data_IF_260717822572
#
_entry.id   IF_260717822572
#
_cell.length_a   1.000
_cell.length_b   1.000
_cell.length_c   1.000
_cell.angle_alpha   90.00
_cell.angle_beta   90.00
_cell.angle_gamma   90.00
#
_symmetry.space_group_name_H-M   'P 1'
#
loop_
_entity.id
_entity.type
_entity.pdbx_description
1 polymer ?
2 polymer ?
3 non-polymer ?
4 non-polymer ?
5 non-polymer ?
6 non-polymer ?
7 non-polymer ?
8 water ?
#
# COMPACT_ATOMS: atom_id res chain seq x y z
N UNK A 1 14.17 -16.91 9.23
CA UNK A 1 13.01 -16.01 9.36
C UNK A 1 12.63 -15.47 8.00
N UNK A 2 11.47 -14.81 7.95
CA UNK A 2 10.87 -14.39 6.71
C UNK A 2 11.71 -13.37 5.94
N UNK A 3 12.42 -12.46 6.61
CA UNK A 3 13.21 -11.47 5.88
C UNK A 3 14.37 -12.15 5.17
N UNK A 4 15.10 -13.01 5.88
CA UNK A 4 16.19 -13.74 5.25
C UNK A 4 15.66 -14.55 4.08
N UNK A 5 14.54 -15.22 4.27
CA UNK A 5 14.05 -16.12 3.23
C UNK A 5 13.44 -15.41 2.04
N UNK A 6 12.89 -14.21 2.22
CA UNK A 6 11.99 -13.65 1.24
C UNK A 6 12.32 -12.24 0.75
N UNK A 7 13.43 -11.63 1.19
CA UNK A 7 13.71 -10.28 0.73
C UNK A 7 14.75 -10.15 -0.39
N UNK A 8 15.29 -11.27 -0.90
CA UNK A 8 16.18 -11.32 -2.04
C UNK A 8 15.53 -12.08 -3.21
N UNK A 9 15.11 -13.29 -2.88
CA UNK A 9 14.38 -14.15 -3.80
C UNK A 9 12.90 -14.14 -3.43
N UNK A 10 12.04 -14.15 -4.43
CA UNK A 10 10.61 -14.06 -4.19
C UNK A 10 10.05 -15.30 -3.52
N UNK A 11 9.31 -15.09 -2.44
CA UNK A 11 8.54 -16.16 -1.81
C UNK A 11 7.17 -16.19 -2.42
N UNK A 12 6.81 -17.36 -2.91
CA UNK A 12 5.46 -17.58 -3.43
C UNK A 12 4.43 -17.44 -2.29
N UNK A 13 3.18 -17.23 -2.65
CA UNK A 13 2.11 -17.18 -1.62
C UNK A 13 2.06 -18.51 -0.85
N UNK A 14 2.40 -19.61 -1.51
CA UNK A 14 2.44 -20.88 -0.83
C UNK A 14 3.57 -20.92 0.22
N UNK A 15 4.77 -20.43 -0.12
CA UNK A 15 5.86 -20.37 0.85
C UNK A 15 5.51 -19.42 2.00
N UNK A 16 4.83 -18.31 1.70
CA UNK A 16 4.47 -17.35 2.74
C UNK A 16 3.53 -17.96 3.77
N UNK A 17 2.79 -19.01 3.41
CA UNK A 17 1.93 -19.68 4.40
C UNK A 17 2.71 -20.19 5.61
N UNK A 18 4.03 -20.35 5.46
CA UNK A 18 4.88 -20.80 6.56
C UNK A 18 4.82 -19.80 7.73
N UNK A 19 4.38 -18.55 7.48
CA UNK A 19 4.34 -17.54 8.53
C UNK A 19 2.92 -17.19 8.95
N UNK A 20 1.96 -18.03 8.57
CA UNK A 20 0.62 -17.92 9.14
C UNK A 20 0.57 -18.56 10.52
N UNK A 21 -0.38 -18.12 11.34
CA UNK A 21 -0.62 -18.77 12.62
C UNK A 21 -1.29 -20.11 12.41
N UNK B 1 18.53 -2.53 7.20
CA UNK B 1 18.75 -1.66 6.02
C UNK B 1 17.39 -1.20 5.51
N UNK B 2 17.37 -0.04 4.89
CA UNK B 2 16.13 0.46 4.30
C UNK B 2 15.46 -0.57 3.34
N UNK B 3 16.23 -1.28 2.52
CA UNK B 3 15.64 -2.26 1.61
C UNK B 3 14.81 -3.28 2.38
N UNK B 4 15.32 -3.75 3.52
CA UNK B 4 14.60 -4.72 4.30
C UNK B 4 13.36 -4.11 4.93
N UNK B 5 13.44 -2.86 5.35
CA UNK B 5 12.28 -2.15 5.85
C UNK B 5 11.19 -2.08 4.78
N UNK B 6 11.58 -1.75 3.56
CA UNK B 6 10.59 -1.66 2.48
C UNK B 6 10.04 -3.04 2.10
N UNK B 7 10.88 -4.04 2.08
CA UNK B 7 10.46 -5.42 1.84
C UNK B 7 9.41 -5.84 2.87
N UNK B 8 9.66 -5.55 4.15
CA UNK B 8 8.77 -5.97 5.20
C UNK B 8 7.35 -5.45 5.06
N UNK B 9 7.19 -4.21 4.59
CA UNK B 9 5.86 -3.65 4.38
C UNK B 9 5.07 -4.50 3.39
N UNK B 10 5.74 -4.89 2.32
CA UNK B 10 5.10 -5.74 1.33
C UNK B 10 4.85 -7.16 1.86
N UNK B 11 5.74 -7.68 2.68
CA UNK B 11 5.56 -8.99 3.27
C UNK B 11 4.31 -9.02 4.13
N UNK B 12 4.10 -7.99 4.95
CA UNK B 12 2.95 -7.95 5.83
C UNK B 12 1.65 -7.93 5.03
N UNK B 13 1.63 -7.16 3.94
CA UNK B 13 0.47 -7.10 3.07
C UNK B 13 0.15 -8.48 2.52
N UNK B 14 1.21 -9.17 2.06
CA UNK B 14 1.01 -10.49 1.50
C UNK B 14 0.55 -11.51 2.53
N UNK B 15 1.13 -11.47 3.74
CA UNK B 15 0.69 -12.37 4.80
C UNK B 15 -0.76 -12.11 5.18
N UNK B 16 -1.17 -10.84 5.22
CA UNK B 16 -2.55 -10.55 5.56
C UNK B 16 -3.49 -11.26 4.58
N UNK B 17 -3.16 -11.17 3.30
CA UNK B 17 -3.93 -11.77 2.22
C UNK B 17 -3.92 -13.28 2.26
N UNK B 18 -2.73 -13.86 2.40
CA UNK B 18 -2.58 -15.32 2.32
C UNK B 18 -3.18 -16.02 3.52
N UNK B 19 -3.04 -15.42 4.70
CA UNK B 19 -3.33 -16.14 5.93
C UNK B 19 -4.78 -16.05 6.34
N UNK B 20 -5.52 -15.06 5.85
CA UNK B 20 -6.95 -14.97 6.14
C UNK B 20 -7.24 -14.99 7.62
N UNK B 21 -8.30 -15.72 8.00
CA UNK B 21 -8.75 -15.76 9.37
C UNK B 21 -7.73 -16.30 10.36
N UNK B 22 -6.74 -17.02 9.86
CA UNK B 22 -5.67 -17.51 10.72
C UNK B 22 -4.81 -16.41 11.32
N UNK B 23 -4.68 -15.32 10.60
CA UNK B 23 -3.68 -14.32 10.93
C UNK B 23 -2.27 -14.86 10.73
N UNK B 24 -1.29 -14.09 11.19
CA UNK B 24 0.11 -14.38 10.92
C UNK B 24 0.98 -13.80 12.02
N UNK B 25 2.27 -14.16 11.97
CA UNK B 25 3.26 -13.55 12.83
C UNK B 25 4.29 -12.94 11.92
N UNK B 26 4.66 -11.71 12.23
CA UNK B 26 5.72 -11.03 11.51
C UNK B 26 6.88 -10.89 12.47
N UNK B 27 7.93 -11.66 12.16
CA UNK B 27 9.07 -11.81 13.03
C UNK B 27 10.31 -11.63 12.18
N UNK B 28 10.79 -10.39 12.13
CA UNK B 28 11.84 -10.08 11.17
C UNK B 28 13.19 -10.61 11.58
N UNK B 29 13.44 -10.77 12.88
CA UNK B 29 14.70 -11.34 13.38
C UNK B 29 15.86 -10.39 13.13
N UNK C 1 -11.77 21.29 2.14
CA UNK C 1 -10.41 20.80 1.88
C UNK C 1 -10.49 19.46 1.19
N UNK C 2 -9.34 18.84 1.09
CA UNK C 2 -9.20 17.62 0.33
C UNK C 2 -10.08 16.49 0.86
N UNK C 3 -10.30 16.41 2.17
CA UNK C 3 -11.13 15.34 2.72
C UNK C 3 -12.61 15.53 2.39
N UNK C 4 -13.11 16.75 2.55
CA UNK C 4 -14.49 17.06 2.16
C UNK C 4 -14.69 16.87 0.64
N UNK C 5 -13.67 17.24 -0.14
CA UNK C 5 -13.72 17.24 -1.60
C UNK C 5 -13.49 15.86 -2.23
N UNK C 6 -12.73 14.97 -1.55
CA UNK C 6 -12.24 13.75 -2.16
C UNK C 6 -12.49 12.47 -1.38
N UNK C 7 -13.01 12.56 -0.15
CA UNK C 7 -13.40 11.35 0.57
C UNK C 7 -14.89 11.09 0.55
N UNK C 8 -15.64 11.93 -0.16
CA UNK C 8 -17.05 11.63 -0.40
C UNK C 8 -17.25 11.13 -1.80
N UNK C 9 -16.68 11.86 -2.75
CA UNK C 9 -16.76 11.47 -4.15
C UNK C 9 -15.34 11.33 -4.70
N UNK C 10 -15.18 10.58 -5.78
CA UNK C 10 -13.86 10.32 -6.35
C UNK C 10 -13.26 11.59 -6.94
N UNK C 11 -12.05 11.96 -6.49
CA UNK C 11 -11.31 13.00 -7.18
C UNK C 11 -10.45 12.40 -8.26
N UNK C 12 -10.53 12.95 -9.46
CA UNK C 12 -9.64 12.55 -10.52
C UNK C 12 -8.21 13.05 -10.25
N UNK C 13 -7.24 12.55 -10.99
CA UNK C 13 -5.88 13.03 -10.78
C UNK C 13 -5.78 14.52 -11.07
N UNK C 14 -6.59 15.05 -11.99
CA UNK C 14 -6.62 16.49 -12.26
C UNK C 14 -7.10 17.28 -11.06
N UNK C 15 -8.17 16.81 -10.43
CA UNK C 15 -8.66 17.43 -9.22
C UNK C 15 -7.63 17.42 -8.10
N UNK C 16 -6.86 16.33 -8.00
CA UNK C 16 -5.86 16.25 -6.95
C UNK C 16 -4.70 17.25 -7.13
N UNK C 17 -4.52 17.78 -8.36
CA UNK C 17 -3.47 18.80 -8.56
C UNK C 17 -3.69 20.04 -7.72
N UNK C 18 -4.91 20.25 -7.24
CA UNK C 18 -5.22 21.36 -6.36
C UNK C 18 -4.38 21.31 -5.08
N UNK C 19 -3.82 20.15 -4.72
CA UNK C 19 -3.10 20.02 -3.47
C UNK C 19 -1.60 19.89 -3.64
N UNK C 20 -1.12 20.03 -4.88
CA UNK C 20 0.33 20.13 -5.10
C UNK C 20 0.86 21.44 -4.59
N UNK C 21 2.13 21.46 -4.22
CA UNK C 21 2.81 22.72 -3.90
C UNK C 21 3.10 23.52 -5.15
N UNK D 1 -16.45 7.26 12.85
CA UNK D 1 -16.02 6.13 11.98
C UNK D 1 -14.57 6.38 11.55
N UNK D 2 -13.87 5.34 11.13
CA UNK D 2 -12.47 5.46 10.70
C UNK D 2 -12.32 5.71 9.20
N UNK D 3 -13.43 5.80 8.48
CA UNK D 3 -13.37 5.91 7.02
C UNK D 3 -12.47 7.04 6.52
N UNK D 4 -12.60 8.24 7.09
CA UNK D 4 -11.79 9.35 6.56
C UNK D 4 -10.30 9.13 6.82
N UNK D 5 -9.94 8.53 7.94
CA UNK D 5 -8.55 8.18 8.22
C UNK D 5 -7.99 7.26 7.16
N UNK D 6 -8.77 6.26 6.78
CA UNK D 6 -8.29 5.32 5.78
C UNK D 6 -8.24 5.97 4.40
N UNK D 7 -9.24 6.79 4.08
CA UNK D 7 -9.21 7.49 2.81
C UNK D 7 -7.98 8.40 2.65
N UNK D 8 -7.59 9.08 3.73
CA UNK D 8 -6.41 9.93 3.68
C UNK D 8 -5.18 9.20 3.25
N UNK D 9 -5.01 7.95 3.65
CA UNK D 9 -3.79 7.25 3.28
C UNK D 9 -3.77 7.02 1.75
N UNK D 10 -4.93 6.74 1.15
CA UNK D 10 -5.04 6.64 -0.29
C UNK D 10 -4.77 8.00 -0.94
N UNK D 11 -5.28 9.08 -0.35
CA UNK D 11 -5.07 10.42 -0.90
C UNK D 11 -3.61 10.73 -1.01
N UNK D 12 -2.85 10.48 0.05
CA UNK D 12 -1.44 10.90 0.01
C UNK D 12 -0.66 10.07 -0.99
N UNK D 13 -1.01 8.81 -1.16
CA UNK D 13 -0.33 8.01 -2.16
C UNK D 13 -0.57 8.56 -3.56
N UNK D 14 -1.82 8.96 -3.84
CA UNK D 14 -2.11 9.56 -5.12
C UNK D 14 -1.43 10.89 -5.32
N UNK D 15 -1.43 11.73 -4.29
CA UNK D 15 -0.74 13.01 -4.35
C UNK D 15 0.74 12.83 -4.62
N UNK D 16 1.36 11.84 -4.02
CA UNK D 16 2.76 11.59 -4.27
C UNK D 16 3.03 11.38 -5.73
N UNK D 17 2.15 10.64 -6.39
CA UNK D 17 2.30 10.35 -7.81
C UNK D 17 1.95 11.55 -8.70
N UNK D 18 0.89 12.28 -8.39
CA UNK D 18 0.45 13.41 -9.20
C UNK D 18 1.41 14.58 -9.10
N UNK D 19 1.94 14.83 -7.90
CA UNK D 19 2.67 16.08 -7.61
C UNK D 19 4.18 15.74 -7.52
N UNK D 20 4.72 15.10 -8.53
CA UNK D 20 6.11 14.69 -8.57
C UNK D 20 7.19 15.74 -8.36
N UNK D 21 7.12 16.85 -9.08
CA UNK D 21 8.22 17.77 -9.07
C UNK D 21 8.31 18.52 -7.75
N UNK D 22 7.15 18.83 -7.18
CA UNK D 22 7.17 19.78 -6.09
C UNK D 22 6.47 19.29 -4.86
N UNK D 23 5.98 18.07 -4.83
CA UNK D 23 5.31 17.57 -3.66
C UNK D 23 3.97 18.23 -3.44
N UNK D 24 3.45 18.03 -2.24
CA UNK D 24 2.07 18.38 -1.95
C UNK D 24 1.95 18.89 -0.52
N UNK D 25 0.79 19.45 -0.22
CA UNK D 25 0.48 19.88 1.14
C UNK D 25 -0.81 19.18 1.53
N UNK D 26 -0.73 18.28 2.51
CA UNK D 26 -1.87 17.51 2.98
C UNK D 26 -2.38 18.11 4.28
N UNK D 27 -3.57 18.69 4.21
CA UNK D 27 -4.20 19.36 5.33
C UNK D 27 -5.64 18.90 5.35
N UNK D 28 -5.95 17.99 6.24
CA UNK D 28 -7.31 17.49 6.38
C UNK D 28 -8.20 18.43 7.21
N UNK E 1 8.66 -4.12 -22.37
CA UNK E 1 7.98 -4.57 -21.12
C UNK E 1 7.97 -3.46 -20.09
N UNK E 2 6.83 -3.27 -19.42
CA UNK E 2 6.68 -2.21 -18.46
C UNK E 2 7.69 -2.34 -17.32
N UNK E 3 8.01 -3.57 -16.97
CA UNK E 3 8.90 -3.79 -15.86
C UNK E 3 10.31 -3.35 -16.28
N UNK E 4 10.74 -3.82 -17.43
CA UNK E 4 12.02 -3.38 -17.96
C UNK E 4 12.06 -1.85 -18.08
N UNK E 5 11.02 -1.25 -18.67
CA UNK E 5 11.06 0.20 -18.91
C UNK E 5 10.90 1.03 -17.63
N UNK E 6 10.04 0.62 -16.68
CA UNK E 6 9.66 1.52 -15.59
C UNK E 6 10.21 1.14 -14.22
N UNK E 7 10.90 0.00 -14.12
CA UNK E 7 11.65 -0.29 -12.89
C UNK E 7 13.14 0.02 -13.11
N UNK E 8 13.53 0.16 -14.37
CA UNK E 8 14.89 0.62 -14.74
C UNK E 8 15.04 2.14 -14.83
N UNK E 9 13.93 2.84 -15.11
CA UNK E 9 13.88 4.29 -15.02
C UNK E 9 12.51 4.69 -14.50
N UNK E 10 12.38 5.90 -13.94
CA UNK E 10 11.09 6.37 -13.44
C UNK E 10 10.22 6.77 -14.60
N UNK E 11 9.01 6.22 -14.60
CA UNK E 11 8.04 6.52 -15.64
C UNK E 11 7.07 7.54 -15.13
N UNK E 12 6.80 8.52 -15.97
CA UNK E 12 5.80 9.53 -15.64
C UNK E 12 4.39 8.95 -15.74
N UNK E 13 3.38 9.65 -15.21
CA UNK E 13 2.00 9.18 -15.37
C UNK E 13 1.64 9.12 -16.86
N UNK E 14 2.19 10.04 -17.64
CA UNK E 14 1.93 10.07 -19.08
C UNK E 14 2.51 8.81 -19.76
N UNK E 15 3.72 8.41 -19.36
CA UNK E 15 4.32 7.19 -19.90
C UNK E 15 3.54 5.97 -19.45
N UNK E 16 3.11 5.94 -18.18
CA UNK E 16 2.35 4.79 -17.71
C UNK E 16 1.02 4.64 -18.45
N UNK E 17 0.42 5.77 -18.86
CA UNK E 17 -0.89 5.72 -19.49
C UNK E 17 -0.86 4.92 -20.80
N UNK E 18 0.33 4.74 -21.37
CA UNK E 18 0.46 3.95 -22.58
C UNK E 18 0.08 2.49 -22.36
N UNK E 19 0.19 2.07 -21.12
CA UNK E 19 -0.07 0.68 -20.80
C UNK E 19 -1.55 0.47 -20.46
N UNK E 20 -2.37 1.51 -20.52
CA UNK E 20 -3.82 1.36 -20.31
C UNK E 20 -4.52 0.71 -21.50
N UNK E 21 -5.71 0.20 -21.27
CA UNK E 21 -6.49 -0.29 -22.40
C UNK E 21 -7.16 0.85 -23.17
N UNK F 1 13.43 -11.89 -8.78
CA UNK F 1 14.12 -10.79 -8.09
C UNK F 1 13.12 -10.00 -7.28
N UNK F 2 13.36 -9.86 -5.98
CA UNK F 2 12.42 -9.15 -5.15
C UNK F 2 12.28 -7.68 -5.55
N UNK F 3 13.34 -7.00 -5.94
CA UNK F 3 13.15 -5.60 -6.31
C UNK F 3 12.13 -5.45 -7.45
N UNK F 4 12.19 -6.30 -8.47
CA UNK F 4 11.20 -6.27 -9.55
C UNK F 4 9.82 -6.59 -9.04
N UNK F 5 9.72 -7.62 -8.20
CA UNK F 5 8.43 -8.03 -7.64
C UNK F 5 7.78 -6.82 -6.95
N UNK F 6 8.56 -6.12 -6.12
CA UNK F 6 8.01 -5.00 -5.35
C UNK F 6 7.71 -3.82 -6.24
N UNK F 7 8.54 -3.57 -7.24
CA UNK F 7 8.24 -2.53 -8.20
C UNK F 7 6.92 -2.80 -8.89
N UNK F 8 6.66 -4.04 -9.29
CA UNK F 8 5.42 -4.35 -9.97
C UNK F 8 4.16 -4.03 -9.18
N UNK F 9 4.21 -4.21 -7.86
CA UNK F 9 3.08 -3.85 -6.99
C UNK F 9 2.77 -2.36 -7.14
N UNK F 10 3.81 -1.53 -7.14
CA UNK F 10 3.60 -0.11 -7.32
C UNK F 10 3.14 0.24 -8.74
N UNK F 11 3.62 -0.49 -9.73
CA UNK F 11 3.18 -0.23 -11.12
C UNK F 11 1.71 -0.49 -11.24
N UNK F 12 1.22 -1.60 -10.68
CA UNK F 12 -0.20 -1.91 -10.84
C UNK F 12 -1.08 -0.90 -10.13
N UNK F 13 -0.62 -0.40 -8.98
CA UNK F 13 -1.36 0.67 -8.29
C UNK F 13 -1.39 1.97 -9.09
N UNK F 14 -0.27 2.33 -9.71
CA UNK F 14 -0.23 3.54 -10.51
C UNK F 14 -1.12 3.39 -11.75
N UNK F 15 -1.07 2.23 -12.40
CA UNK F 15 -1.93 1.98 -13.55
C UNK F 15 -3.41 2.07 -13.14
N UNK F 16 -3.75 1.51 -11.98
CA UNK F 16 -5.13 1.62 -11.51
C UNK F 16 -5.56 3.08 -11.43
N UNK F 17 -4.68 3.95 -10.93
CA UNK F 17 -5.03 5.34 -10.76
C UNK F 17 -5.05 6.10 -12.08
N UNK F 18 -4.17 5.78 -13.01
CA UNK F 18 -4.07 6.48 -14.26
C UNK F 18 -5.13 6.06 -15.26
N UNK F 19 -5.39 4.76 -15.32
CA UNK F 19 -6.24 4.22 -16.35
C UNK F 19 -7.73 4.40 -16.02
N UNK F 20 -8.06 4.64 -14.75
CA UNK F 20 -9.43 4.89 -14.33
C UNK F 20 -10.43 3.84 -14.80
N UNK F 21 -11.51 4.30 -15.44
CA UNK F 21 -12.57 3.42 -15.93
C UNK F 21 -12.14 2.51 -17.08
N UNK F 22 -11.04 2.88 -17.74
CA UNK F 22 -10.53 2.13 -18.89
C UNK F 22 -9.86 0.81 -18.47
N UNK F 23 -9.39 0.75 -17.23
CA UNK F 23 -8.67 -0.40 -16.75
C UNK F 23 -7.37 -0.57 -17.50
N UNK F 24 -6.76 -1.74 -17.32
CA UNK F 24 -5.47 -2.01 -17.93
C UNK F 24 -5.19 -3.49 -18.02
N UNK F 25 -4.17 -3.83 -18.77
CA UNK F 25 -3.64 -5.16 -18.76
C UNK F 25 -2.30 -5.08 -18.04
N UNK F 26 -2.07 -6.00 -17.11
CA UNK F 26 -0.76 -6.14 -16.52
C UNK F 26 -0.13 -7.42 -16.99
N UNK F 27 0.92 -7.26 -17.81
CA UNK F 27 1.61 -8.35 -18.48
C UNK F 27 3.10 -8.27 -18.22
N UNK F 28 3.58 -8.99 -17.20
CA UNK F 28 5.03 -9.16 -16.98
C UNK F 28 5.65 -10.17 -17.96
N UNK G 1 -10.68 -7.53 20.03
CA UNK G 1 -9.30 -7.66 19.48
C UNK G 1 -8.99 -6.39 18.73
N UNK G 2 -7.86 -6.38 18.03
CA UNK G 2 -7.39 -5.18 17.40
C UNK G 2 -8.33 -4.65 16.31
N UNK G 3 -8.96 -5.53 15.53
CA UNK G 3 -9.88 -5.06 14.49
C UNK G 3 -11.10 -4.39 15.13
N UNK G 4 -11.67 -5.00 16.14
CA UNK G 4 -12.81 -4.40 16.79
C UNK G 4 -12.42 -3.04 17.38
N UNK G 5 -11.27 -2.95 18.03
CA UNK G 5 -10.93 -1.68 18.65
C UNK G 5 -10.64 -0.63 17.58
N UNK G 6 -9.78 -0.96 16.63
CA UNK G 6 -9.17 0.05 15.80
C UNK G 6 -9.92 0.29 14.47
N UNK G 7 -10.92 -0.52 14.16
CA UNK G 7 -11.82 -0.21 13.06
C UNK G 7 -13.12 0.45 13.55
N UNK G 8 -13.32 0.50 14.87
CA UNK G 8 -14.43 1.27 15.45
C UNK G 8 -14.07 2.73 15.55
N UNK G 9 -12.90 3.02 16.09
CA UNK G 9 -12.38 4.39 16.20
C UNK G 9 -10.88 4.35 16.05
N UNK G 10 -10.31 5.46 15.67
CA UNK G 10 -8.91 5.46 15.27
C UNK G 10 -8.02 5.15 16.46
N UNK G 11 -7.12 4.19 16.28
CA UNK G 11 -6.12 3.90 17.28
C UNK G 11 -4.90 4.80 17.08
N UNK G 12 -4.46 5.43 18.15
CA UNK G 12 -3.23 6.21 18.14
C UNK G 12 -2.02 5.30 18.00
N UNK G 13 -0.86 5.87 17.71
CA UNK G 13 0.35 5.05 17.64
C UNK G 13 0.58 4.37 19.00
N UNK G 14 0.32 5.07 20.11
CA UNK G 14 0.47 4.46 21.42
C UNK G 14 -0.42 3.24 21.57
N UNK G 15 -1.67 3.38 21.13
CA UNK G 15 -2.62 2.28 21.21
C UNK G 15 -2.15 1.12 20.33
N UNK G 16 -1.66 1.41 19.12
CA UNK G 16 -1.16 0.35 18.26
C UNK G 16 0.03 -0.38 18.89
N UNK G 17 0.87 0.35 19.62
CA UNK G 17 2.10 -0.20 20.12
C UNK G 17 1.81 -1.28 21.16
N UNK G 18 0.63 -1.22 21.77
CA UNK G 18 0.21 -2.30 22.69
C UNK G 18 0.09 -3.65 22.03
N UNK G 19 -0.04 -3.65 20.71
CA UNK G 19 -0.21 -4.91 20.00
C UNK G 19 1.14 -5.46 19.48
N UNK G 20 2.25 -4.75 19.68
CA UNK G 20 3.58 -5.21 19.27
C UNK G 20 4.10 -6.29 20.19
N UNK G 21 5.09 -7.03 19.70
CA UNK G 21 5.90 -7.86 20.59
C UNK G 21 7.01 -7.07 21.29
N UNK H 1 -18.56 -8.00 5.21
CA UNK H 1 -17.20 -8.27 5.63
C UNK H 1 -16.14 -7.46 4.84
N UNK H 2 -16.47 -6.91 3.67
CA UNK H 2 -15.45 -6.21 2.89
C UNK H 2 -14.86 -5.02 3.64
N UNK H 3 -15.69 -4.21 4.26
CA UNK H 3 -15.18 -3.05 4.98
C UNK H 3 -14.17 -3.40 6.05
N UNK H 4 -14.45 -4.44 6.80
CA UNK H 4 -13.55 -4.90 7.85
C UNK H 4 -12.26 -5.45 7.26
N UNK H 5 -12.38 -6.15 6.14
CA UNK H 5 -11.22 -6.66 5.42
C UNK H 5 -10.30 -5.51 5.03
N UNK H 6 -10.87 -4.47 4.43
CA UNK H 6 -10.08 -3.32 3.99
C UNK H 6 -9.45 -2.59 5.19
N UNK H 7 -10.23 -2.41 6.24
CA UNK H 7 -9.67 -1.76 7.43
C UNK H 7 -8.46 -2.57 7.97
N UNK H 8 -8.59 -3.89 8.02
CA UNK H 8 -7.53 -4.73 8.55
C UNK H 8 -6.25 -4.60 7.75
N UNK H 9 -6.38 -4.42 6.43
CA UNK H 9 -5.17 -4.27 5.65
C UNK H 9 -4.45 -2.97 5.97
N UNK H 10 -5.17 -1.88 6.21
CA UNK H 10 -4.55 -0.65 6.70
C UNK H 10 -3.95 -0.86 8.09
N UNK H 11 -4.65 -1.59 8.95
CA UNK H 11 -4.19 -1.76 10.31
C UNK H 11 -2.85 -2.48 10.36
N UNK H 12 -2.71 -3.57 9.62
CA UNK H 12 -1.46 -4.32 9.71
C UNK H 12 -0.28 -3.53 9.11
N UNK H 13 -0.51 -2.67 8.13
CA UNK H 13 0.55 -1.80 7.64
C UNK H 13 0.97 -0.80 8.70
N UNK H 14 0.01 -0.25 9.44
CA UNK H 14 0.33 0.67 10.53
C UNK H 14 1.08 -0.03 11.65
N UNK H 15 0.63 -1.23 12.03
CA UNK H 15 1.34 -2.05 13.03
C UNK H 15 2.75 -2.30 12.61
N UNK H 16 2.94 -2.60 11.34
CA UNK H 16 4.27 -2.88 10.84
C UNK H 16 5.18 -1.70 11.13
N UNK H 17 4.73 -0.49 10.85
CA UNK H 17 5.55 0.70 11.01
C UNK H 17 5.78 1.04 12.49
N UNK H 18 4.78 0.85 13.32
CA UNK H 18 4.90 1.13 14.75
C UNK H 18 5.84 0.13 15.41
N UNK H 19 5.72 -1.16 15.08
CA UNK H 19 6.42 -2.18 15.84
C UNK H 19 7.88 -2.36 15.41
N UNK H 20 8.19 -2.01 14.17
CA UNK H 20 9.55 -2.14 13.67
C UNK H 20 10.16 -3.51 13.86
N UNK H 21 11.41 -3.52 14.32
CA UNK H 21 12.15 -4.77 14.40
C UNK H 21 11.58 -5.69 15.47
N UNK H 22 10.69 -5.19 16.32
CA UNK H 22 10.02 -6.04 17.30
C UNK H 22 9.04 -7.00 16.64
N UNK H 23 8.47 -6.59 15.53
CA UNK H 23 7.41 -7.39 14.93
C UNK H 23 6.17 -7.44 15.79
N UNK H 24 5.27 -8.30 15.35
CA UNK H 24 3.96 -8.40 15.97
C UNK H 24 3.27 -9.66 15.48
N UNK H 25 2.27 -10.05 16.25
CA UNK H 25 1.34 -11.09 15.83
C UNK H 25 0.03 -10.40 15.44
N UNK H 26 -0.62 -10.89 14.40
CA UNK H 26 -1.94 -10.41 14.00
C UNK H 26 -2.88 -11.59 14.09
N UNK H 27 -3.84 -11.47 15.00
CA UNK H 27 -4.67 -12.62 15.36
C UNK H 27 -6.15 -12.33 15.38
N UNK H 28 -6.78 -12.41 14.21
CA UNK H 28 -8.24 -12.31 14.19
C UNK H 28 -8.89 -13.43 15.02
N UNK H 29 -9.87 -13.10 15.85
CA UNK H 29 -10.46 -11.78 15.80
C UNK H 29 -11.82 -11.76 16.48
N UNK I 1 -18.79 -7.59 -12.79
CA UNK I 1 -17.32 -7.84 -12.88
C UNK I 1 -16.68 -8.03 -11.52
N UNK I 2 -15.36 -7.94 -11.47
CA UNK I 2 -14.63 -8.20 -10.23
C UNK I 2 -14.99 -7.22 -9.08
N UNK I 3 -15.31 -5.96 -9.41
CA UNK I 3 -15.67 -4.97 -8.39
C UNK I 3 -17.04 -5.28 -7.79
N UNK I 4 -18.02 -5.60 -8.64
CA UNK I 4 -19.34 -5.92 -8.12
C UNK I 4 -19.25 -7.18 -7.28
N UNK I 5 -18.39 -8.11 -7.70
CA UNK I 5 -18.33 -9.35 -6.94
C UNK I 5 -17.51 -9.18 -5.69
N UNK I 6 -16.35 -8.53 -5.79
CA UNK I 6 -15.39 -8.63 -4.70
C UNK I 6 -15.36 -7.39 -3.80
N UNK I 7 -16.12 -6.36 -4.14
CA UNK I 7 -16.28 -5.24 -3.23
C UNK I 7 -17.62 -5.28 -2.48
N UNK I 8 -18.45 -6.30 -2.78
CA UNK I 8 -19.69 -6.60 -2.04
C UNK I 8 -19.49 -7.71 -1.00
N UNK I 9 -18.67 -8.70 -1.35
CA UNK I 9 -18.30 -9.75 -0.40
C UNK I 9 -16.83 -10.09 -0.60
N UNK I 10 -16.13 -10.48 0.48
CA UNK I 10 -14.69 -10.72 0.41
C UNK I 10 -14.51 -11.88 -0.52
N UNK I 11 -13.70 -11.66 -1.55
CA UNK I 11 -13.21 -12.75 -2.36
C UNK I 11 -11.97 -13.38 -1.77
N UNK I 12 -12.00 -14.69 -1.64
CA UNK I 12 -10.85 -15.46 -1.22
C UNK I 12 -9.77 -15.43 -2.28
N UNK I 13 -8.60 -15.93 -1.92
CA UNK I 13 -7.52 -16.05 -2.90
C UNK I 13 -7.95 -16.86 -4.09
N UNK I 14 -8.61 -17.97 -3.81
CA UNK I 14 -9.07 -18.87 -4.88
C UNK I 14 -10.07 -18.16 -5.79
N UNK I 15 -10.97 -17.39 -5.18
CA UNK I 15 -11.95 -16.63 -5.95
C UNK I 15 -11.29 -15.55 -6.80
N UNK I 16 -10.25 -14.92 -6.29
CA UNK I 16 -9.50 -13.92 -7.07
C UNK I 16 -8.83 -14.54 -8.27
N UNK I 17 -8.39 -15.79 -8.10
CA UNK I 17 -7.64 -16.49 -9.13
C UNK I 17 -8.53 -16.67 -10.37
N UNK I 18 -9.83 -16.65 -10.15
CA UNK I 18 -10.80 -16.69 -11.23
C UNK I 18 -10.52 -15.64 -12.30
N UNK I 19 -9.85 -14.54 -11.88
CA UNK I 19 -9.67 -13.35 -12.71
C UNK I 19 -8.27 -13.23 -13.33
N UNK I 20 -7.39 -14.18 -13.06
CA UNK I 20 -6.08 -14.21 -13.68
C UNK I 20 -6.15 -14.68 -15.12
N UNK I 21 -5.15 -14.37 -15.91
CA UNK I 21 -5.06 -14.96 -17.23
C UNK I 21 -4.80 -16.45 -17.15
N UNK J 1 -19.63 8.74 -3.76
CA UNK J 1 -19.24 7.40 -3.22
C UNK J 1 -17.81 7.09 -3.61
N UNK J 2 -16.94 6.82 -2.62
CA UNK J 2 -15.54 6.52 -2.91
C UNK J 2 -15.16 5.07 -2.63
N UNK J 3 -16.02 4.30 -1.98
CA UNK J 3 -15.58 3.01 -1.48
C UNK J 3 -15.24 2.01 -2.58
N UNK J 4 -15.93 2.07 -3.73
CA UNK J 4 -15.57 1.16 -4.82
C UNK J 4 -14.18 1.51 -5.34
N UNK J 5 -13.92 2.81 -5.50
CA UNK J 5 -12.62 3.29 -5.95
C UNK J 5 -11.52 2.78 -5.01
N UNK J 6 -11.76 2.94 -3.71
CA UNK J 6 -10.72 2.54 -2.75
C UNK J 6 -10.58 1.01 -2.69
N UNK J 7 -11.70 0.31 -2.72
CA UNK J 7 -11.65 -1.15 -2.71
C UNK J 7 -10.91 -1.67 -3.94
N UNK J 8 -11.15 -1.05 -5.10
CA UNK J 8 -10.48 -1.43 -6.33
C UNK J 8 -8.97 -1.38 -6.23
N UNK J 9 -8.45 -0.39 -5.52
CA UNK J 9 -7.01 -0.25 -5.29
C UNK J 9 -6.47 -1.48 -4.55
N UNK J 10 -7.17 -1.90 -3.51
CA UNK J 10 -6.78 -3.07 -2.76
C UNK J 10 -6.90 -4.33 -3.62
N UNK J 11 -7.93 -4.39 -4.44
CA UNK J 11 -8.18 -5.55 -5.25
C UNK J 11 -7.09 -5.78 -6.31
N UNK J 12 -6.65 -4.71 -6.97
CA UNK J 12 -5.61 -4.93 -7.95
C UNK J 12 -4.28 -5.38 -7.31
N UNK J 13 -3.98 -4.87 -6.12
CA UNK J 13 -2.80 -5.33 -5.44
C UNK J 13 -2.89 -6.81 -5.08
N UNK J 14 -4.07 -7.25 -4.65
CA UNK J 14 -4.26 -8.66 -4.37
C UNK J 14 -4.17 -9.53 -5.62
N UNK J 15 -4.78 -9.06 -6.72
CA UNK J 15 -4.67 -9.78 -7.98
C UNK J 15 -3.22 -9.91 -8.44
N UNK J 16 -2.45 -8.84 -8.27
CA UNK J 16 -1.05 -8.87 -8.65
C UNK J 16 -0.33 -10.01 -7.95
N UNK J 17 -0.56 -10.14 -6.65
CA UNK J 17 0.06 -11.20 -5.86
C UNK J 17 -0.44 -12.60 -6.23
N UNK J 18 -1.74 -12.73 -6.48
CA UNK J 18 -2.31 -14.04 -6.78
C UNK J 18 -1.95 -14.51 -8.17
N UNK J 19 -1.94 -13.61 -9.14
CA UNK J 19 -1.78 -14.05 -10.52
C UNK J 19 -0.32 -14.24 -10.91
N UNK J 20 0.59 -13.57 -10.23
CA UNK J 20 2.01 -13.71 -10.50
C UNK J 20 2.32 -13.43 -11.97
N UNK J 21 3.21 -14.24 -12.54
CA UNK J 21 3.66 -14.02 -13.90
C UNK J 21 2.57 -14.30 -14.94
N UNK J 22 1.44 -14.85 -14.51
CA UNK J 22 0.32 -15.06 -15.41
C UNK J 22 -0.29 -13.72 -15.86
N UNK J 23 -0.22 -12.71 -14.99
CA UNK J 23 -0.83 -11.43 -15.29
C UNK J 23 -2.34 -11.51 -15.18
N UNK J 24 -2.96 -10.39 -15.49
CA UNK J 24 -4.40 -10.23 -15.38
C UNK J 24 -4.83 -9.01 -16.16
N UNK J 25 -6.09 -9.00 -16.55
CA UNK J 25 -6.75 -7.80 -17.06
C UNK J 25 -7.58 -7.22 -15.92
N UNK J 26 -7.55 -5.91 -15.77
CA UNK J 26 -8.42 -5.29 -14.79
C UNK J 26 -9.41 -4.47 -15.52
N UNK J 27 -10.68 -4.79 -15.30
CA UNK J 27 -11.75 -4.30 -16.15
C UNK J 27 -13.04 -4.07 -15.35
N UNK J 28 -13.18 -2.88 -14.75
CA UNK J 28 -14.43 -2.44 -14.12
C UNK J 28 -15.58 -2.19 -15.09
N UNK K 1 17.40 16.24 0.29
CA UNK K 1 16.09 16.39 0.97
C UNK K 1 15.67 15.17 1.75
N UNK K 2 14.41 15.13 2.18
CA UNK K 2 13.96 14.09 3.10
C UNK K 2 14.03 12.70 2.46
N UNK K 3 13.85 12.60 1.15
CA UNK K 3 13.85 11.28 0.51
C UNK K 3 15.26 10.70 0.55
N UNK K 4 16.27 11.51 0.20
CA UNK K 4 17.65 11.07 0.29
C UNK K 4 18.00 10.68 1.72
N UNK K 5 17.61 11.50 2.68
CA UNK K 5 17.91 11.24 4.07
C UNK K 5 17.29 9.92 4.52
N UNK K 6 16.01 9.72 4.24
CA UNK K 6 15.31 8.58 4.79
C UNK K 6 15.32 7.35 3.89
N UNK K 7 15.83 7.47 2.66
CA UNK K 7 15.95 6.29 1.81
C UNK K 7 17.35 5.73 1.79
N UNK K 8 18.26 6.45 2.45
CA UNK K 8 19.61 5.98 2.66
C UNK K 8 19.75 5.31 4.01
N UNK K 9 19.06 5.83 5.02
CA UNK K 9 19.08 5.24 6.36
C UNK K 9 17.67 5.36 6.90
N UNK K 10 17.24 4.37 7.66
CA UNK K 10 15.86 4.34 8.12
C UNK K 10 15.50 5.52 9.03
N UNK K 11 14.34 6.12 8.77
CA UNK K 11 13.77 7.16 9.62
C UNK K 11 12.63 6.60 10.45
N UNK K 12 12.73 6.74 11.78
CA UNK K 12 11.67 6.23 12.64
C UNK K 12 10.45 7.13 12.63
N UNK K 13 9.31 6.63 13.13
CA UNK K 13 8.12 7.46 13.22
C UNK K 13 8.38 8.66 14.14
N UNK K 14 9.20 8.48 15.18
CA UNK K 14 9.57 9.61 16.07
C UNK K 14 10.32 10.70 15.32
N UNK K 15 11.25 10.29 14.48
CA UNK K 15 11.99 11.23 13.68
C UNK K 15 11.05 11.96 12.71
N UNK K 16 10.07 11.27 12.15
CA UNK K 16 9.22 11.87 11.12
C UNK K 16 8.20 12.83 11.73
N UNK K 17 7.92 12.70 13.01
CA UNK K 17 6.87 13.49 13.63
C UNK K 17 7.16 15.00 13.55
N UNK K 18 8.45 15.37 13.53
CA UNK K 18 8.76 16.80 13.47
C UNK K 18 8.42 17.45 12.14
N UNK K 19 8.03 16.66 11.13
CA UNK K 19 7.62 17.21 9.85
C UNK K 19 6.12 17.41 9.75
N UNK K 20 5.40 17.06 10.78
CA UNK K 20 3.95 17.27 10.79
C UNK K 20 3.59 18.74 10.94
N UNK K 21 2.41 19.09 10.44
CA UNK K 21 1.87 20.42 10.67
C UNK K 21 1.63 20.61 12.14
N UNK L 1 17.26 6.25 -7.97
CA UNK L 1 16.46 6.45 -9.18
C UNK L 1 15.04 5.90 -8.95
N UNK L 2 14.73 4.76 -9.56
CA UNK L 2 13.45 4.15 -9.29
C UNK L 2 13.41 3.74 -7.80
N UNK L 3 14.56 3.33 -7.29
CA UNK L 3 14.63 2.94 -5.89
C UNK L 3 14.07 4.03 -5.00
N UNK L 4 14.59 5.23 -5.23
CA UNK L 4 14.27 6.42 -4.48
C UNK L 4 12.81 6.68 -4.65
N UNK L 5 12.32 6.63 -5.88
CA UNK L 5 10.91 6.92 -6.14
C UNK L 5 9.99 6.03 -5.33
N UNK L 6 10.27 4.73 -5.35
CA UNK L 6 9.39 3.84 -4.61
C UNK L 6 9.57 3.94 -3.10
N UNK L 7 10.80 4.13 -2.64
CA UNK L 7 11.01 4.41 -1.23
C UNK L 7 10.23 5.62 -0.78
N UNK L 8 10.22 6.69 -1.59
CA UNK L 8 9.49 7.89 -1.23
C UNK L 8 8.00 7.67 -1.04
N UNK L 9 7.41 6.76 -1.81
CA UNK L 9 6.00 6.45 -1.63
C UNK L 9 5.75 5.87 -0.24
N UNK L 10 6.64 5.00 0.23
CA UNK L 10 6.52 4.47 1.58
C UNK L 10 6.74 5.58 2.61
N UNK L 11 7.69 6.47 2.35
CA UNK L 11 7.99 7.55 3.27
C UNK L 11 6.76 8.44 3.50
N UNK L 12 6.02 8.76 2.44
CA UNK L 12 4.85 9.59 2.65
C UNK L 12 3.71 8.84 3.38
N UNK L 13 3.63 7.52 3.23
CA UNK L 13 2.71 6.73 4.03
C UNK L 13 3.07 6.80 5.51
N UNK L 14 4.36 6.77 5.83
CA UNK L 14 4.79 6.87 7.21
C UNK L 14 4.51 8.25 7.79
N UNK L 15 4.78 9.29 7.01
CA UNK L 15 4.41 10.65 7.41
C UNK L 15 2.92 10.72 7.69
N UNK L 16 2.09 10.16 6.79
CA UNK L 16 0.66 10.19 6.99
C UNK L 16 0.26 9.55 8.32
N UNK L 17 0.86 8.40 8.61
CA UNK L 17 0.54 7.65 9.83
C UNK L 17 0.89 8.48 11.06
N UNK L 18 2.09 9.04 11.10
CA UNK L 18 2.48 9.74 12.31
C UNK L 18 1.77 11.05 12.48
N UNK L 19 1.46 11.73 11.40
CA UNK L 19 0.89 13.07 11.48
C UNK L 19 -0.61 13.04 11.73
N UNK L 20 -1.29 11.99 11.30
CA UNK L 20 -2.73 11.89 11.52
C UNK L 20 -3.49 13.10 11.04
N UNK L 21 -4.44 13.56 11.83
CA UNK L 21 -5.30 14.63 11.41
C UNK L 21 -4.59 15.94 11.29
N UNK L 22 -3.34 16.03 11.76
CA UNK L 22 -2.59 17.25 11.57
C UNK L 22 -2.21 17.49 10.10
N UNK L 23 -1.91 16.41 9.39
CA UNK L 23 -1.35 16.51 8.07
C UNK L 23 0.09 16.97 8.06
N UNK L 24 0.59 17.17 6.85
CA UNK L 24 1.99 17.50 6.63
C UNK L 24 2.22 18.09 5.27
N UNK L 25 3.28 18.89 5.19
CA UNK L 25 3.89 19.39 3.98
C UNK L 25 4.92 18.39 3.50
N UNK L 26 4.91 18.04 2.21
CA UNK L 26 5.91 17.17 1.64
C UNK L 26 6.57 17.84 0.45
N UNK L 27 7.89 17.90 0.46
CA UNK L 27 8.66 18.33 -0.67
C UNK L 27 9.84 17.43 -0.79
N UNK L 28 10.23 17.09 -2.02
CA UNK L 28 11.47 16.36 -2.22
C UNK L 28 12.67 17.32 -2.27
N UNK L 29 12.45 18.64 -2.31
CA UNK L 29 13.57 19.58 -2.48
C UNK L 29 14.45 19.64 -1.23
X LIG M 1 17.14 -20.92 9.27
X LIG M 1 16.85 -21.51 10.31
X LIG M 1 17.49 -21.18 11.53
X LIG M 1 18.56 -20.21 11.61
X LIG M 1 18.22 -19.03 12.48
X LIG M 1 17.13 -18.08 12.12
X LIG M 1 16.83 -17.59 13.57
X LIG M 1 17.62 -16.88 14.22
X LIG M 1 19.68 -20.85 12.38
X LIG M 1 19.85 -22.09 12.43
X LIG M 1 20.46 -20.10 13.03
X LIG M 1 15.78 -22.56 10.37
X LIG M 1 14.41 -21.89 10.31
X LIG M 1 13.26 -22.85 10.58
X LIG M 1 12.68 -23.50 9.35
X LIG M 1 13.61 -24.55 8.80
X LIG M 1 12.77 -25.66 8.21
X LIG M 1 13.66 -26.44 7.23
X LIG M 1 12.87 -27.20 6.17
X LIG M 1 13.10 -26.56 4.79
X LIG M 1 11.83 -26.70 3.92
X LIG M 1 12.12 -26.37 2.47
X LIG M 1 10.90 -26.73 1.64
X LIG M 1 10.76 -25.77 0.48
X LIG M 1 9.37 -25.19 0.43
X LIG M 1 9.29 -23.97 1.31
X LIG M 1 10.13 -23.05 1.17
X LIG M 1 8.39 -23.90 2.19
X LIG N 1 8.39 -11.42 -1.19
X LIG N 1 7.09 -11.74 -1.59
X LIG N 1 6.12 -10.77 -1.40
X LIG N 1 6.43 -9.56 -0.79
X LIG N 1 7.72 -9.29 -0.39
X LIG N 1 8.72 -10.22 -0.60
X LIG N 1 9.36 -12.39 -1.40
X LIG N 1 4.81 -11.07 -1.83
X LIG O 1 18.20 -15.01 11.80
X LIG P 1 -7.97 8.96 -4.70
X LIG P 1 -9.12 9.68 -4.96
X LIG P 1 -9.97 9.95 -3.90
X LIG P 1 -9.69 9.51 -2.62
X LIG P 1 -8.53 8.78 -2.39
X LIG P 1 -7.69 8.51 -3.43
X LIG P 1 -7.11 8.67 -5.75
X LIG P 1 -11.11 10.66 -4.16
X LIG Q 1 -0.14 1.42 -0.23
X LIG Q 1 0.00 0.81 0.96
X LIG Q 1 -0.23 -0.50 0.80
X LIG Q 1 -0.52 -0.73 -0.47
X LIG Q 1 -0.50 0.48 -1.14
X LIG Q 1 -0.04 2.38 -0.39
X LIG Q 1 0.25 1.24 1.79
X LIG Q 1 -0.18 -1.18 1.51
X LIG Q 1 -0.75 -1.60 -0.86
X LIG Q 1 -0.67 0.62 -2.09
X LIG R 1 7.49 3.75 -11.90
X LIG R 1 6.51 4.69 -11.66
X LIG R 1 5.51 4.40 -10.75
X LIG R 1 5.45 3.18 -10.05
X LIG R 1 6.44 2.25 -10.29
X LIG R 1 7.43 2.52 -11.23
X LIG R 1 8.49 4.02 -12.80
X LIG R 1 4.58 5.37 -10.52
X LIG S 1 6.96 -0.68 -2.01
X LIG T 1 -6.66 2.50 12.76
X LIG T 1 -5.44 3.15 12.74
X LIG T 1 -4.59 3.00 11.64
X LIG T 1 -4.95 2.18 10.58
X LIG T 1 -6.17 1.50 10.60
X LIG T 1 -7.04 1.68 11.70
X LIG T 1 -7.45 2.73 13.86
X LIG T 1 -3.38 3.68 11.62
X LIG U 1 -8.01 1.31 1.76
X LIG V 1 -14.13 -6.00 14.99
X LIG V 1 -15.30 -5.96 14.61
X LIG V 1 -15.94 -7.21 14.17
X LIG V 1 -15.36 -8.59 14.12
X LIG V 1 -13.84 -8.79 13.99
X LIG V 1 -13.45 -9.90 13.00
X LIG V 1 -12.41 -9.36 12.12
X LIG V 1 -12.09 -8.30 12.55
X LIG V 1 -15.89 -9.36 15.28
X LIG V 1 -15.63 -8.98 16.45
X LIG V 1 -16.60 -10.38 15.08
X LIG V 1 -16.06 -4.61 14.61
X LIG V 1 -16.52 -4.10 13.24
X LIG V 1 -15.37 -3.49 12.43
X LIG V 1 -15.79 -2.13 11.82
X LIG V 1 -15.39 -2.01 10.34
X LIG V 1 -15.40 -0.55 9.90
X LIG V 1 -14.27 -0.34 8.93
X LIG V 1 -14.47 0.83 8.01
X LIG V 1 -13.60 0.52 6.82
X LIG V 1 -13.98 1.54 5.78
X LIG V 1 -14.58 0.77 4.64
X LIG V 1 -14.12 1.45 3.38
X LIG V 1 -12.62 1.45 3.34
X LIG V 1 -12.18 2.04 2.03
X LIG V 1 -10.69 2.15 2.14
X LIG V 1 -10.15 3.21 2.57
X LIG V 1 -9.94 1.14 1.81
X LIG W 1 3.69 -0.38 6.18
X LIG X 1 -9.24 -8.49 -1.40
X LIG X 1 -10.49 -9.11 -1.55
X LIG X 1 -11.58 -8.31 -1.83
X LIG X 1 -11.46 -6.94 -2.03
X LIG X 1 -10.20 -6.38 -1.91
X LIG X 1 -9.09 -7.13 -1.57
X LIG X 1 -8.15 -9.24 -1.05
X LIG X 1 -12.79 -8.96 -1.92
X LIG Y 1 16.26 12.27 11.41
X LIG Y 1 15.64 13.47 11.38
X LIG Y 1 14.81 13.53 10.31
X LIG Y 1 14.95 12.37 9.65
X LIG Y 1 15.84 11.57 10.35
X LIG Y 1 16.91 11.98 12.08
X LIG Y 1 15.76 14.19 12.04
X LIG Y 1 14.25 14.27 10.05
X LIG Y 1 14.46 12.12 8.84
X LIG Y 1 16.12 10.67 10.10
X LIG Z 1 9.79 4.61 6.17
X LIG Z 1 11.04 5.01 6.63
X LIG Z 1 12.03 5.35 5.74
X LIG Z 1 11.80 5.29 4.36
X LIG Z 1 10.56 4.88 3.94
X LIG Z 1 9.54 4.57 4.81
X LIG Z 1 8.81 4.23 7.07
X LIG Z 1 13.24 5.70 6.24
X LIG AA 1 8.64 -0.71 -2.70
X LIG AA 1 9.14 -1.18 -3.87
X LIG AA 1 10.44 -0.94 -3.94
X LIG AA 1 10.78 -0.24 -2.86
X LIG AA 1 9.65 -0.07 -2.09
X LIG AA 1 8.62 -1.69 -4.53
X LIG AA 1 11.02 -1.18 -4.68
X LIG AA 1 11.68 0.09 -2.65
X LIG AA 1 9.60 0.37 -1.21
#
# INVERSE_FOLDING_TARGET
GIVEQCCTSICSLYQLENYCN
FVNQHLCGSHLVEALYLVCGERGFFYTPK
GIVEQCCTSICSLYQLENYCN
FVNQHLCGSHLVEALYLVCGERGFFYTPK
GIVEQCCTSICSLYQLENYCN
FVNQHLCGSHLVEALYLVCGERGFFYTPK
GIVEQCCTSICSLYQLENYCN
FVNQHLCGSHLVEALYLVCGERGFFYTPK
GIVEQCCTSICSLYQLENYCN
FVNQHLCGSHLVEALYLVCGERGFFYTPK
GIVEQCCTSICSLYQLENYCN
FVNQHLCGSHLVEALYLVCGERGFFYTPK
16E O01 C02 N03 C04 C05 C06 C07 O08 C09 O10 O11 C12 C13 C14 C15 C16 C17 C18 C19 C20 C21 C22 C23 C24 C25 C26 O27 O28
RCO C1 C2 C3 C4 C5 C6 O1 O3
NA NA
RCO C1 C2 C3 C4 C5 C6 O1 O3
IMD N1 C2 N3 C4 C5 HN1 H2 HN3 H4 H5
RCO C1 C2 C3 C4 C5 C6 O1 O3
ZN ZN
RCO C1 C2 C3 C4 C5 C6 O1 O3
ZN ZN
16E O01 C02 N03 C04 C05 C06 C07 O08 C09 O10 O11 C12 C13 C14 C15 C16 C17 C18 C19 C20 C21 C22 C23 C24 C25 C26 O27 O28
NA NA
RCO C1 C2 C3 C4 C5 C6 O1 O3
IMD N1 C2 N3 C4 C5 HN1 H2 HN3 H4 H5
RCO C1 C2 C3 C4 C5 C6 O1 O3
IMD N1 C2 N3 C4 C5 H2 HN3 H4 H5
#
